data_IF_849290691274
#
_entry.id   IF_849290691274
#
_cell.length_a   1.000
_cell.length_b   1.000
_cell.length_c   1.000
_cell.angle_alpha   90.00
_cell.angle_beta   90.00
_cell.angle_gamma   90.00
#
_symmetry.space_group_name_H-M   'P 1'
#
loop_
_entity.id
_entity.type
_entity.pdbx_description
1 polymer ?
#
# COMPACT_ATOMS: atom_id res chain seq x y z
N UNK A 1 0.62 -18.41 -32.42
CA UNK A 1 1.02 -17.68 -31.83
C UNK A 1 0.41 -17.31 -30.42
N UNK A 2 1.10 -17.97 -29.44
CA UNK A 2 0.06 -16.94 -28.03
C UNK A 2 -0.19 -15.66 -28.04
N UNK A 3 -1.37 -15.27 -28.17
CA UNK A 3 -1.84 -14.22 -27.88
C UNK A 3 -1.50 -13.45 -26.95
N UNK A 4 -1.02 -12.02 -26.57
CA UNK A 4 -0.32 -11.63 -25.56
C UNK A 4 -1.34 -11.28 -25.09
N UNK A 5 -1.04 -11.98 -23.64
CA UNK A 5 -1.65 -11.42 -22.47
C UNK A 5 -1.87 -10.20 -22.18
N UNK A 6 -2.41 -9.07 -22.38
CA UNK A 6 -2.32 -8.08 -21.63
C UNK A 6 -2.51 -7.51 -20.27
N UNK A 7 -1.39 -7.40 -19.67
CA UNK A 7 -1.19 -7.61 -18.19
C UNK A 7 -1.61 -6.27 -17.54
N UNK A 8 -3.44 -6.52 -17.23
CA UNK A 8 -3.46 -5.16 -17.05
C UNK A 8 -3.49 -5.04 -15.37
N UNK A 9 -2.52 -4.82 -14.88
CA UNK A 9 -2.15 -4.67 -13.77
C UNK A 9 -1.54 -3.37 -13.09
N UNK A 10 -2.31 -2.73 -12.07
CA UNK A 10 -2.69 -1.28 -11.72
C UNK A 10 -1.22 -0.57 -11.95
N UNK A 11 -0.53 0.37 -12.53
CA UNK A 11 0.50 1.33 -12.14
C UNK A 11 0.48 2.76 -11.22
N UNK A 12 1.74 2.85 -10.91
CA UNK A 12 1.59 4.07 -9.58
C UNK A 12 1.01 5.27 -10.64
N UNK A 13 -0.02 5.94 -9.86
CA UNK A 13 -0.41 6.08 -8.57
C UNK A 13 -1.25 4.98 -8.09
N UNK A 14 -1.77 4.35 -9.10
CA UNK A 14 -3.23 3.26 -8.99
C UNK A 14 -2.44 1.99 -7.80
N UNK A 15 -3.14 1.59 -6.81
CA UNK A 15 -2.71 0.43 -5.80
C UNK A 15 -3.19 -0.65 -6.73
N UNK A 16 -1.87 -1.47 -6.60
CA UNK A 16 -2.09 -3.31 -6.97
C UNK A 16 -2.75 -3.78 -5.43
N UNK A 17 -3.71 -4.21 -5.67
CA UNK A 17 -3.74 -5.44 -4.56
C UNK A 17 -3.24 -6.79 -4.43
N UNK A 18 -3.19 -7.04 -3.33
CA UNK A 18 -2.28 -8.45 -2.52
C UNK A 18 -2.16 -9.54 -3.72
N UNK A 19 -3.75 -10.24 -4.04
CA UNK A 19 -3.58 -10.98 -4.58
C UNK A 19 -3.38 -10.75 -5.91
N UNK A 20 -2.65 -9.78 -6.83
CA UNK A 20 -2.33 -9.22 -7.99
C UNK A 20 -0.99 -8.95 -8.37
N UNK A 21 0.15 -9.09 -6.97
CA UNK A 21 1.21 -9.25 -7.12
C UNK A 21 1.73 -10.08 -8.03
N UNK A 22 1.33 -10.96 -8.46
CA UNK A 22 2.03 -12.52 -8.84
C UNK A 22 2.20 -11.54 -10.74
N UNK A 23 1.18 -10.52 -11.22
CA UNK A 23 0.99 -9.97 -12.42
C UNK A 23 2.17 -9.08 -12.73
N UNK A 24 2.49 -7.75 -11.85
CA UNK A 24 3.71 -7.51 -12.57
C UNK A 24 5.10 -8.22 -12.73
N UNK A 25 5.57 -7.90 -14.12
CA UNK A 25 7.25 -8.43 -13.83
C UNK A 25 7.85 -8.08 -12.85
N UNK A 26 8.80 -9.09 -12.66
CA UNK A 26 9.99 -8.39 -11.97
C UNK A 26 10.68 -7.49 -11.93
N UNK A 27 11.25 -6.56 -11.03
CA UNK A 27 11.57 -5.28 -10.44
C UNK A 27 10.85 -4.49 -10.89
N UNK A 28 9.20 -4.41 -11.51
CA UNK A 28 8.27 -3.27 -12.03
C UNK A 28 7.84 -2.40 -10.47
N UNK A 29 7.86 -1.25 -11.05
CA UNK A 29 7.80 -0.07 -10.17
C UNK A 29 6.16 -0.24 -10.09
N UNK A 30 5.47 -0.13 -8.86
CA UNK A 30 4.02 -0.59 -8.27
C UNK A 30 3.71 0.32 -6.98
N UNK A 31 2.02 0.08 -7.04
CA UNK A 31 1.94 1.32 -5.72
C UNK A 31 1.19 -0.12 -4.97
N UNK A 32 1.21 -0.03 -3.76
CA UNK A 32 0.17 -0.84 -2.90
C UNK A 32 -0.24 0.10 -1.64
N UNK A 33 -1.43 -0.17 -1.07
CA UNK A 33 -2.23 0.17 0.00
C UNK A 33 -2.71 -0.52 0.77
N UNK A 34 -2.54 -0.20 2.05
CA UNK A 34 -3.43 -1.41 3.25
C UNK A 34 -3.07 -0.80 4.38
N UNK A 35 -3.97 -1.54 5.07
CA UNK A 35 -3.74 -1.53 6.65
C UNK A 35 -2.25 -2.18 7.69
N UNK A 36 -1.81 -1.06 8.17
CA UNK A 36 -0.46 -1.71 8.55
C UNK A 36 -0.50 -2.98 10.03
N UNK A 37 -0.24 -4.01 9.60
CA UNK A 37 -0.92 -5.24 10.32
C UNK A 37 0.69 -5.63 11.43
N UNK A 38 1.39 -5.00 11.18
CA UNK A 38 2.97 -5.54 11.83
C UNK A 38 4.13 -4.77 11.54
N UNK A 39 4.96 -4.54 12.06
CA UNK A 39 5.99 -3.80 12.06
C UNK A 39 6.91 -4.89 12.64
N UNK A 40 8.40 -4.80 11.93
CA UNK A 40 9.83 -5.31 13.06
C UNK A 40 11.19 -5.14 12.44
N UNK A 41 11.72 -4.57 13.25
CA UNK A 41 13.33 -4.38 12.86
C UNK A 41 14.02 -5.37 13.62
N UNK A 42 14.83 -6.26 12.63
CA UNK A 42 15.47 -7.42 13.67
C UNK A 42 16.58 -6.17 13.82
N UNK A 43 17.47 -6.89 15.02
CA UNK A 43 18.45 -6.00 15.45
C UNK A 43 20.08 -6.94 14.74
N UNK A 44 19.47 -7.21 13.64
CA UNK A 44 20.87 -8.05 12.72
C UNK A 44 20.58 -7.21 11.26
N UNK A 45 19.57 -6.60 11.36
CA UNK A 45 19.09 -6.44 9.91
C UNK A 45 19.63 -5.41 9.18
N UNK A 46 20.82 -4.64 9.91
CA UNK A 46 21.86 -3.68 9.52
C UNK A 46 20.23 -2.16 9.78
N UNK A 47 19.65 -2.13 9.88
CA UNK A 47 18.70 -0.95 9.91
C UNK A 47 17.54 -1.02 8.98
N UNK A 48 17.53 -2.24 8.30
CA UNK A 48 15.94 -2.56 7.49
C UNK A 48 15.13 -2.58 8.62
N UNK A 49 13.91 -2.28 8.13
CA UNK A 49 12.66 -2.01 8.66
C UNK A 49 11.70 -3.19 7.54
N UNK A 50 10.64 -4.49 8.30
CA UNK A 50 9.86 -5.00 7.46
C UNK A 50 8.60 -4.56 8.08
N UNK A 51 7.35 -4.48 6.78
CA UNK A 51 6.43 -3.54 7.25
C UNK A 51 5.29 -4.62 6.68
N UNK A 52 4.67 -5.78 7.35
CA UNK A 52 3.47 -5.96 6.64
C UNK A 52 2.04 -5.18 6.21
N UNK A 53 1.92 -5.23 5.20
CA UNK A 53 0.32 -4.39 4.76
C UNK A 53 -0.74 -5.34 4.64
N UNK A 54 -1.93 -5.41 5.03
CA UNK A 54 -2.94 -5.87 5.02
C UNK A 54 -4.15 -5.24 3.92
N UNK A 55 -4.43 -5.49 3.01
CA UNK A 55 -5.77 -5.56 2.15
C UNK A 55 -6.64 -6.50 2.03
N UNK A 56 -8.31 -6.88 1.72
CA UNK A 56 -9.53 -7.71 1.63
C UNK A 56 -9.00 -8.79 0.50
N UNK A 57 -7.87 -8.62 -0.01
CA UNK A 57 -7.54 -9.79 -0.72
C UNK A 57 -6.18 -10.33 -0.46
N UNK A 58 -5.45 -9.85 0.97
CA UNK A 58 -4.04 -10.45 1.83
C UNK A 58 -3.23 -9.56 1.80
N UNK A 59 -2.05 -10.48 2.17
CA UNK A 59 -0.89 -9.51 2.63
C UNK A 59 0.30 -9.18 1.73
N UNK A 60 0.89 -8.14 1.62
CA UNK A 60 1.82 -7.29 1.47
C UNK A 60 3.30 -6.78 2.10
N UNK A 61 4.25 -7.70 1.92
CA UNK A 61 5.85 -7.58 2.95
C UNK A 61 6.25 -6.67 2.55
N UNK A 62 6.52 -5.36 3.16
CA UNK A 62 7.41 -3.94 2.78
C UNK A 62 8.40 -4.21 2.94
N UNK A 63 9.82 -4.22 2.71
CA UNK A 63 10.91 -3.89 3.16
C UNK A 63 11.40 -2.29 3.08
N UNK A 64 11.94 -2.12 3.92
CA UNK A 64 11.99 -0.43 3.85
C UNK A 64 13.49 -0.07 4.42
N UNK A 65 14.54 -0.26 3.97
CA UNK A 65 16.32 0.40 4.01
C UNK A 65 16.38 1.65 4.74
N UNK A 66 17.42 1.93 5.32
CA UNK A 66 17.61 2.76 6.71
C UNK A 66 17.17 4.17 6.08
N UNK A 67 17.82 4.34 4.51
CA UNK A 67 17.28 5.57 4.09
C UNK A 67 16.53 6.29 3.81
N UNK A 68 15.37 5.00 3.19
CA UNK A 68 14.03 5.56 3.42
C UNK A 68 13.57 5.60 4.42
N UNK A 69 13.29 4.44 5.29
CA UNK A 69 12.88 5.17 6.47
C UNK A 69 13.53 6.60 7.65
N UNK A 70 14.45 6.91 7.20
CA UNK A 70 14.97 8.19 7.89
C UNK A 70 13.94 9.36 6.94
N UNK A 71 13.73 9.08 5.37
CA UNK A 71 13.11 10.55 5.14
C UNK A 71 11.32 10.23 5.42
N UNK A 72 10.63 9.10 5.38
CA UNK A 72 9.80 8.48 5.74
C UNK A 72 9.27 8.53 7.20
N UNK A 73 10.31 8.52 8.23
CA UNK A 73 10.38 8.44 9.54
C UNK A 73 8.94 8.21 10.62
N UNK A 74 7.84 9.59 10.21
CA UNK A 74 6.88 9.35 10.51
C UNK A 74 5.74 8.53 9.72
N UNK A 75 5.10 8.16 9.05
CA UNK A 75 5.15 7.60 7.93
C UNK A 75 4.66 5.94 8.92
N UNK A 76 6.35 5.60 8.49
CA UNK A 76 6.62 4.43 8.88
C UNK A 76 6.53 4.03 10.61
N UNK A 77 6.71 4.87 11.29
CA UNK A 77 6.56 4.69 12.60
C UNK A 77 4.88 4.68 12.76
N UNK A 78 4.00 5.62 12.37
CA UNK A 78 2.59 5.85 12.92
C UNK A 78 1.99 5.72 11.78
N UNK A 79 1.60 5.40 11.03
CA UNK A 79 0.63 5.03 9.73
C UNK A 79 -0.44 3.70 10.20
N UNK A 80 -1.58 4.24 10.58
CA UNK A 80 -2.48 3.04 10.30
C UNK A 80 -2.79 2.24 9.11
N UNK A 81 -2.65 3.13 7.98
CA UNK A 81 -3.15 2.78 6.70
C UNK A 81 -2.30 3.84 5.63
N UNK A 82 -1.43 2.81 5.72
CA UNK A 82 -0.29 3.12 4.40
C UNK A 82 -0.27 2.68 3.24
N UNK A 83 0.27 3.75 1.78
CA UNK A 83 0.46 3.74 0.77
C UNK A 83 2.00 3.24 0.46
N UNK A 84 2.96 2.49 -0.42
CA UNK A 84 3.79 2.50 -0.70
C UNK A 84 3.91 2.15 -2.18
N UNK A 85 4.81 2.97 -2.60
CA UNK A 85 4.99 3.19 -4.18
C UNK A 85 6.86 2.56 -3.80
N UNK A 86 6.75 1.39 -4.47
CA UNK A 86 8.11 0.55 -4.48
C UNK A 86 8.89 0.16 -5.42
N UNK A 87 9.36 -0.78 -5.65
CA UNK A 87 9.94 -2.24 -6.88
C UNK A 87 9.67 -3.76 -6.37
N UNK A 88 8.76 -4.04 -7.14
CA UNK A 88 8.65 -5.56 -6.63
C UNK A 88 9.88 -6.58 -6.93
N UNK A 89 9.99 -7.36 -5.32
CA UNK A 89 11.18 -8.33 -5.65
C UNK A 89 10.81 -9.71 -5.52
N UNK A 90 11.48 -10.41 -6.32
CA UNK A 90 10.81 -12.11 -5.55
C UNK A 90 12.37 -13.18 -5.15
N UNK A 91 11.96 -13.45 -4.42
CA UNK A 91 12.76 -14.39 -3.56
C UNK A 91 11.86 -15.66 -2.76
N UNK A 92 12.96 -16.54 -2.85
CA UNK A 92 12.63 -17.63 -2.07
C UNK A 92 11.20 -17.97 -1.70
N UNK A 93 10.74 -17.88 -2.51
CA UNK A 93 9.18 -18.27 -2.75
C UNK A 93 8.24 -16.81 -2.36
N UNK A 94 9.01 -15.92 -1.61
CA UNK A 94 8.15 -14.58 -1.00
C UNK A 94 8.30 -13.63 -1.74
N UNK A 95 7.27 -12.62 -2.12
CA UNK A 95 7.01 -11.89 -3.11
C UNK A 95 7.23 -10.07 -1.81
N UNK A 96 8.03 -9.32 -2.33
CA UNK A 96 8.31 -8.10 -1.64
C UNK A 96 8.26 -6.86 -2.45
N UNK A 97 7.83 -5.72 -1.64
CA UNK A 97 7.81 -4.59 -2.47
C UNK A 97 8.81 -3.46 -1.68
N UNK A 98 9.92 -2.95 -2.44
CA UNK A 98 10.99 -2.66 -1.72
C UNK A 98 10.38 -1.06 -2.04
N UNK A 99 10.51 -0.40 -1.00
CA UNK A 99 9.78 1.19 -0.74
C UNK A 99 10.97 1.69 -1.58
N UNK A 100 10.26 2.53 -1.65
CA UNK A 100 10.65 3.84 -2.46
C UNK A 100 10.25 4.95 -2.08
N UNK A 101 8.66 5.27 -2.22
CA UNK A 101 8.12 6.10 -1.72
C UNK A 101 6.75 5.55 -0.43
N UNK A 102 6.53 6.24 0.79
CA UNK A 102 5.60 6.28 1.81
C UNK A 102 4.94 7.24 2.29
N UNK A 103 3.55 6.75 2.06
CA UNK A 103 2.25 8.02 2.73
C UNK A 103 1.92 7.50 3.15
N UNK A 104 1.57 8.53 4.46
CA UNK A 104 0.65 7.61 5.85
C UNK A 104 -0.57 8.72 5.19
N UNK A 105 -1.67 7.33 4.63
CA UNK A 105 -2.87 7.77 4.61
C UNK A 105 -4.28 7.23 5.61
N UNK A 106 -3.43 7.46 6.19
CA UNK A 106 -4.68 7.33 7.98
C UNK A 106 -5.76 8.02 8.21
N UNK A 107 -5.61 9.34 7.98
CA UNK A 107 -6.41 10.56 7.77
C UNK A 107 -8.33 9.92 6.66
N UNK A 108 -7.77 8.86 5.73
CA UNK A 108 -8.38 8.41 4.87
C UNK A 108 -9.80 7.05 5.79
N UNK A 109 -8.80 6.69 7.25
CA UNK A 109 -9.64 6.31 7.53
C UNK A 109 -10.57 6.98 9.05
N UNK A 110 -10.06 8.23 8.98
CA UNK A 110 -11.29 9.14 10.05
C UNK A 110 -11.86 9.12 9.17
N UNK A 111 -12.13 9.33 7.91
CA UNK A 111 -13.10 10.13 7.24
C UNK A 111 -14.62 8.68 6.94
N UNK A 112 -13.96 7.25 7.31
CA UNK A 112 -15.19 6.44 7.44
C UNK A 112 -15.71 6.68 9.09
N UNK A 113 -15.29 7.28 9.67
CA UNK A 113 -15.88 7.55 11.10
C UNK A 113 -16.23 8.52 11.52
N UNK A 114 -16.44 9.46 10.06
CA UNK A 114 -16.88 11.11 9.88
C UNK A 114 -18.53 10.41 9.77
N UNK A 115 -19.86 11.44 11.01
CA UNK A 115 -20.83 11.58 10.49
C UNK A 115 -21.04 11.23 8.52
N UNK A 116 -21.78 10.42 8.33
CA UNK A 116 -22.12 10.65 7.61
C UNK A 116 -23.60 11.57 7.27
N UNK A 117 -23.20 12.84 6.66
CA UNK A 117 -23.59 13.91 6.42
C UNK A 117 -25.11 13.36 5.63
N UNK A 118 -25.86 13.16 5.86
CA UNK A 118 -27.23 12.86 5.71
C UNK A 118 -27.56 14.18 4.99
N UNK A 119 -27.21 14.01 3.52
CA UNK A 119 -28.28 15.65 2.74
C UNK A 119 -29.74 15.88 3.67
N UNK A 120 -29.71 16.50 4.27
CA UNK A 120 -31.09 16.88 4.56
C UNK A 120 -31.19 17.85 4.28
N UNK A 121 -32.45 18.23 2.95
CA UNK A 121 -32.81 19.27 2.67
C UNK A 121 -33.11 19.71 1.41
N UNK A 122 -34.17 19.82 0.91
CA UNK A 122 -35.40 19.98 1.21
C UNK A 122 -36.53 19.60 0.05
N UNK A 123 -37.47 18.69 0.21
CA UNK A 123 -38.74 18.91 -1.09
C UNK A 123 -39.47 20.06 -0.13
N UNK A 124 -39.90 21.06 -1.48
CA UNK A 124 -40.68 21.55 -1.23
C UNK A 124 -41.11 22.53 -2.72
N UNK A 125 -41.85 22.09 -3.59
CA UNK A 125 -43.00 23.40 -4.16
C UNK A 125 -42.98 24.47 -5.06
N UNK A 126 -42.96 24.53 -6.11
CA UNK A 126 -43.06 25.45 -7.32
C UNK A 126 -42.66 25.20 -8.34
N UNK A 127 -43.31 25.55 -9.31
CA UNK A 127 -44.90 25.63 -9.55
C UNK A 127 -46.05 25.22 -10.30
#
# INVERSE_FOLDING_TARGET
MPEAVHTHWPKPPSACCASHLHQPPAHARLCVAGLVILRQRPGTAKGVIFITLEDETGTVNIVVWRKIFERYRRAVISARLMRVTGRLQRADGVTHVIAEKIEDISPLLDQLLAPVEKKIGNSVAGT
#
